data_IF_600673492611
#
_entry.id   IF_600673492611
#
_cell.length_a   1.000
_cell.length_b   1.000
_cell.length_c   1.000
_cell.angle_alpha   90.00
_cell.angle_beta   90.00
_cell.angle_gamma   90.00
#
_symmetry.space_group_name_H-M   'P 1'
#
loop_
_entity.id
_entity.type
_entity.pdbx_description
1 polymer ?
#
# COMPACT_ATOMS: atom_id res chain seq x y z
N UNK A 1 -0.56 -0.88 -18.68
CA UNK A 1 0.52 -0.93 -17.57
C UNK A 1 1.89 -0.49 -17.97
N UNK A 2 2.09 -1.15 -19.18
CA UNK A 2 3.71 -1.08 -19.85
C UNK A 2 4.73 0.28 -19.74
N UNK A 3 3.73 1.61 -19.54
CA UNK A 3 3.90 2.80 -19.53
C UNK A 3 4.75 3.44 -18.09
N UNK A 4 3.78 2.90 -17.40
CA UNK A 4 3.86 3.21 -15.68
C UNK A 4 5.13 2.42 -15.52
N UNK A 5 5.00 0.92 -15.66
CA UNK A 5 6.18 0.26 -15.31
C UNK A 5 8.20 0.77 -16.03
N UNK A 6 7.48 1.06 -17.26
CA UNK A 6 9.14 1.60 -17.73
C UNK A 6 9.45 2.57 -17.17
N UNK A 7 8.38 3.84 -16.76
CA UNK A 7 8.86 5.01 -16.34
C UNK A 7 9.10 4.80 -14.67
N UNK A 8 8.93 3.89 -13.61
CA UNK A 8 9.49 3.51 -12.75
C UNK A 8 10.59 2.56 -12.58
N UNK A 9 10.74 1.72 -13.42
CA UNK A 9 12.40 1.39 -13.54
C UNK A 9 13.01 2.27 -14.09
N UNK A 10 12.84 2.93 -14.80
CA UNK A 10 13.78 3.91 -15.17
C UNK A 10 13.98 5.00 -13.63
N UNK A 11 13.43 4.76 -12.60
CA UNK A 11 13.84 5.81 -11.68
C UNK A 11 14.18 5.69 -10.74
N UNK A 12 15.73 4.34 -11.07
CA UNK A 12 16.44 4.12 -10.21
C UNK A 12 17.20 4.90 -9.42
N UNK A 13 17.91 6.45 -10.19
CA UNK A 13 18.33 7.64 -9.40
C UNK A 13 17.39 8.43 -8.52
N UNK A 14 16.01 7.68 -8.12
CA UNK A 14 15.08 8.88 -7.28
C UNK A 14 14.35 7.43 -6.48
N UNK A 15 14.97 7.47 -5.39
CA UNK A 15 14.77 6.52 -4.41
C UNK A 15 12.70 6.16 -3.91
N UNK A 16 12.51 7.81 -3.76
CA UNK A 16 11.33 7.89 -3.43
C UNK A 16 10.54 7.59 -4.60
N UNK A 17 10.71 7.20 -5.42
CA UNK A 17 9.94 7.22 -6.39
C UNK A 17 10.19 5.61 -6.91
N UNK A 18 11.44 5.14 -7.10
CA UNK A 18 11.97 3.69 -7.44
C UNK A 18 11.23 2.77 -6.45
N UNK A 19 11.24 3.35 -4.97
CA UNK A 19 10.43 2.01 -3.87
C UNK A 19 9.11 1.38 -4.25
N UNK A 20 8.36 2.61 -5.09
CA UNK A 20 7.36 1.95 -5.57
C UNK A 20 7.59 0.91 -6.32
N UNK A 21 8.48 0.46 -7.71
CA UNK A 21 8.58 -0.45 -8.55
C UNK A 21 8.87 -1.30 -7.49
N UNK A 22 9.83 -1.52 -6.83
CA UNK A 22 10.54 -2.30 -5.99
C UNK A 22 9.42 -3.02 -4.86
N UNK A 23 8.62 -2.20 -4.34
CA UNK A 23 7.71 -3.02 -2.88
C UNK A 23 6.43 -3.60 -4.15
N UNK A 24 6.04 -2.91 -5.52
CA UNK A 24 4.88 -3.68 -6.42
C UNK A 24 5.64 -5.13 -7.07
N UNK A 25 6.96 -5.23 -7.45
CA UNK A 25 7.31 -6.08 -8.34
C UNK A 25 8.18 -7.17 -7.38
N UNK A 26 7.61 -7.05 -5.61
CA UNK A 26 8.58 -7.35 -4.85
C UNK A 26 10.30 -8.40 -5.19
N UNK A 27 11.06 -7.07 -5.08
CA UNK A 27 12.13 -6.89 -5.04
C UNK A 27 13.19 -7.17 -3.72
N UNK A 28 13.12 -8.54 -3.31
CA UNK A 28 13.80 -8.28 -2.08
C UNK A 28 15.23 -7.70 -1.50
N UNK A 29 15.92 -8.25 -2.82
CA UNK A 29 17.35 -8.06 -3.16
C UNK A 29 17.94 -6.64 -3.33
N UNK A 30 16.86 -5.44 -3.46
CA UNK A 30 16.57 -4.18 -3.80
C UNK A 30 16.48 -3.77 -2.43
N UNK A 31 15.09 -3.76 -2.02
CA UNK A 31 13.96 -3.33 -1.14
C UNK A 31 14.92 -2.67 0.23
N UNK A 32 15.93 -3.33 0.78
CA UNK A 32 17.02 -3.27 1.78
C UNK A 32 17.50 -1.93 1.81
N UNK A 33 18.36 -2.08 0.64
CA UNK A 33 19.20 -0.95 0.26
C UNK A 33 18.57 0.49 -0.50
N UNK A 34 17.75 0.42 -1.01
CA UNK A 34 16.54 1.54 -1.49
C UNK A 34 15.94 2.50 0.03
N UNK A 35 15.59 1.35 0.76
CA UNK A 35 15.18 2.34 2.04
C UNK A 35 16.23 2.86 2.70
N UNK A 36 17.74 2.44 3.03
CA UNK A 36 18.73 2.28 4.03
C UNK A 36 18.91 4.14 2.97
N UNK A 37 19.13 4.09 1.64
CA UNK A 37 19.18 5.52 0.88
C UNK A 37 18.04 6.36 1.40
N UNK A 38 16.72 5.85 1.27
CA UNK A 38 15.97 7.35 1.57
C UNK A 38 15.68 7.38 3.17
N UNK A 39 16.47 6.59 4.07
CA UNK A 39 16.32 7.13 5.43
C UNK A 39 17.60 7.60 5.58
N UNK A 40 18.78 7.57 4.91
CA UNK A 40 19.84 8.62 4.86
C UNK A 40 19.44 9.63 4.14
N UNK A 41 18.89 10.14 3.01
CA UNK A 41 18.66 11.12 2.33
C UNK A 41 17.52 12.34 3.13
N UNK A 42 16.57 11.46 3.32
CA UNK A 42 15.69 12.33 4.31
C UNK A 42 15.88 12.10 5.66
N UNK A 43 15.84 13.29 6.58
CA UNK A 43 16.07 13.37 7.91
C UNK A 43 15.06 13.49 8.65
N UNK A 44 14.20 14.21 8.04
CA UNK A 44 12.43 14.64 8.71
C UNK A 44 11.77 12.86 9.00
N UNK A 45 11.45 12.95 10.10
CA UNK A 45 10.79 11.74 10.94
C UNK A 45 9.39 11.52 9.75
N UNK A 46 8.92 12.88 10.01
CA UNK A 46 7.57 12.96 9.05
C UNK A 46 7.17 12.71 7.45
N UNK A 47 8.66 12.96 7.07
CA UNK A 47 9.13 12.53 5.34
C UNK A 47 9.36 11.10 5.57
N UNK A 48 10.02 10.56 6.78
CA UNK A 48 10.66 8.73 6.38
C UNK A 48 9.10 7.76 6.80
N UNK A 49 7.76 8.51 7.80
CA UNK A 49 7.33 7.30 7.97
C UNK A 49 6.47 7.05 6.85
N UNK A 50 5.78 7.85 6.09
CA UNK A 50 5.27 6.91 5.31
C UNK A 50 5.87 6.13 4.26
N UNK A 51 7.09 6.10 4.07
CA UNK A 51 7.94 4.89 3.62
C UNK A 51 8.17 3.93 4.53
N UNK A 52 8.58 3.92 5.78
CA UNK A 52 8.47 3.17 7.07
C UNK A 52 7.23 2.23 7.09
N UNK A 53 6.19 3.07 7.05
CA UNK A 53 4.73 1.81 7.26
C UNK A 53 4.77 1.29 5.88
N UNK A 54 5.10 1.53 4.42
CA UNK A 54 4.97 0.93 3.48
C UNK A 54 5.99 -0.02 3.40
N UNK A 55 6.97 0.49 4.17
CA UNK A 55 8.11 -0.92 3.65
C UNK A 55 7.66 -2.18 5.34
N UNK A 56 7.45 -1.38 6.34
CA UNK A 56 7.31 -2.59 7.43
C UNK A 56 5.74 -3.48 6.94
N UNK A 57 4.68 -2.83 6.22
CA UNK A 57 3.60 -3.74 5.29
C UNK A 57 3.88 -4.61 4.68
N UNK A 58 4.97 -4.43 3.74
CA UNK A 58 5.66 -4.79 2.41
C UNK A 58 6.11 -6.17 3.57
N UNK A 59 7.29 -6.08 4.57
CA UNK A 59 7.77 -7.18 5.27
C UNK A 59 7.19 -8.01 6.36
N UNK A 60 5.97 -7.01 6.75
CA UNK A 60 5.10 -7.94 7.37
C UNK A 60 5.46 -7.48 8.98
N UNK A 61 6.11 -6.45 8.80
CA UNK A 61 6.84 -6.21 10.43
C UNK A 61 5.71 -5.00 10.81
N UNK A 62 4.60 -5.63 11.48
CA UNK A 62 4.00 -4.35 12.33
C UNK A 62 4.32 -3.50 13.12
N UNK A 63 5.27 -3.70 13.89
CA UNK A 63 6.06 -2.76 14.87
C UNK A 63 6.32 -1.54 14.49
N UNK A 64 7.25 -2.00 13.06
CA UNK A 64 7.31 -0.71 12.50
C UNK A 64 6.38 0.06 11.57
N UNK A 65 5.10 -0.28 11.82
CA UNK A 65 4.13 0.30 10.81
C UNK A 65 3.87 0.88 12.32
N UNK A 66 3.03 0.08 13.15
CA UNK A 66 2.94 1.06 14.50
C UNK A 66 3.85 2.11 15.23
N UNK A 67 5.21 1.78 14.62
CA UNK A 67 6.12 3.16 15.20
C UNK A 67 5.81 4.40 14.19
N UNK A 68 6.12 4.13 12.83
CA UNK A 68 5.78 4.99 11.77
C UNK A 68 4.36 5.64 11.91
N UNK A 69 3.60 4.90 11.89
CA UNK A 69 1.80 5.64 11.51
C UNK A 69 1.41 7.10 12.68
N UNK A 70 1.92 7.59 13.87
CA UNK A 70 1.59 9.01 13.97
C UNK A 70 2.58 9.92 13.54
N UNK A 71 3.77 9.56 12.99
CA UNK A 71 4.54 10.56 12.37
C UNK A 71 4.39 10.74 10.80
N UNK A 72 3.01 10.37 10.21
CA UNK A 72 2.39 10.25 8.69
C UNK A 72 1.66 11.89 8.89
N UNK A 73 1.72 12.66 8.20
CA UNK A 73 1.83 13.92 7.95
C UNK A 73 0.38 13.67 7.07
N UNK A 74 -0.08 12.89 6.72
CA UNK A 74 -1.09 13.35 5.69
C UNK A 74 -2.40 12.12 6.17
N UNK A 75 -3.39 13.05 6.26
CA UNK A 75 -4.58 12.24 6.98
C UNK A 75 -4.99 10.87 6.07
N UNK A 76 -5.04 10.41 5.16
CA UNK A 76 -5.58 9.72 4.52
C UNK A 76 -4.76 8.43 4.35
N UNK A 77 -3.25 9.08 4.23
CA UNK A 77 -2.36 7.49 4.75
C UNK A 77 -2.52 7.20 6.07
N UNK A 78 -1.92 8.06 7.26
CA UNK A 78 -2.39 7.84 8.04
C UNK A 78 -3.30 6.75 8.76
N UNK A 79 -4.36 7.58 8.63
CA UNK A 79 -5.98 6.59 8.30
C UNK A 79 -5.93 5.33 7.84
N UNK A 80 -5.00 5.12 6.64
CA UNK A 80 -5.10 3.89 5.80
C UNK A 80 -4.22 3.03 6.43
N UNK A 81 -2.76 3.00 7.06
CA UNK A 81 -2.08 2.28 7.97
C UNK A 81 -2.83 1.93 9.12
N UNK A 82 -3.57 3.10 9.83
CA UNK A 82 -3.71 2.45 11.17
C UNK A 82 -5.11 1.75 10.91
N UNK A 83 -6.03 1.59 9.66
CA UNK A 83 -6.70 0.46 9.76
C UNK A 83 -6.15 -0.61 9.28
N UNK A 84 -5.17 -0.74 8.16
CA UNK A 84 -4.33 -2.14 8.58
C UNK A 84 -3.94 -2.56 9.99
N UNK A 85 -3.29 -1.84 10.66
CA UNK A 85 -2.84 -1.99 11.99
C UNK A 85 -4.51 -2.82 12.91
N UNK A 86 -5.54 -2.38 12.53
CA UNK A 86 -6.75 -3.01 12.59
C UNK A 86 -7.43 -4.01 12.53
N UNK A 87 -7.06 -4.19 11.04
CA UNK A 87 -6.99 -5.79 10.51
C UNK A 87 -6.13 -6.72 10.81
N UNK A 88 -4.87 -6.01 11.02
CA UNK A 88 -3.90 -7.06 11.73
C UNK A 88 -4.49 -7.78 13.14
N UNK A 89 -4.77 -7.14 13.85
CA UNK A 89 -5.26 -7.13 15.68
C UNK A 89 -6.66 -7.80 15.45
N UNK A 90 -7.07 -8.13 14.23
CA UNK A 90 -8.58 -8.90 13.64
C UNK A 90 -9.77 -7.94 14.22
N UNK A 91 -9.55 -6.84 14.74
CA UNK A 91 -10.59 -5.79 14.56
C UNK A 91 -11.28 -5.44 13.58
N UNK A 92 -11.73 -6.20 12.92
CA UNK A 92 -12.63 -5.73 11.55
C UNK A 92 -13.59 -5.14 11.68
N UNK A 93 -14.47 -4.90 12.48
CA UNK A 93 -15.43 -3.84 12.91
C UNK A 93 -15.20 -2.59 13.03
N UNK A 94 -14.27 -2.83 13.79
CA UNK A 94 -13.29 -1.11 13.76
C UNK A 94 -12.48 -0.49 12.84
N UNK A 95 -12.07 -1.77 11.75
CA UNK A 95 -11.52 -1.20 10.94
C UNK A 95 -12.42 -0.83 9.70
N UNK A 96 -13.57 -1.00 9.66
CA UNK A 96 -15.11 -0.83 8.96
C UNK A 96 -15.18 0.51 8.93
N UNK A 97 -15.27 0.95 10.37
CA UNK A 97 -15.61 2.63 10.63
C UNK A 97 -14.42 3.50 10.46
N UNK A 98 -13.28 3.01 10.43
CA UNK A 98 -12.13 3.87 10.22
C UNK A 98 -11.97 4.00 8.59
N UNK A 99 -12.50 3.48 7.92
CA UNK A 99 -12.72 3.94 6.15
C UNK A 99 -13.21 5.14 6.47
N UNK A 100 -14.33 5.72 7.29
CA UNK A 100 -15.03 6.99 6.97
C UNK A 100 -14.35 7.83 7.03
N UNK A 101 -12.97 7.51 7.56
CA UNK A 101 -11.86 8.90 7.91
C UNK A 101 -11.19 8.89 6.27
N UNK A 102 -11.22 7.69 5.43
CA UNK A 102 -10.40 7.85 4.20
C UNK A 102 -11.00 8.35 3.35
N UNK A 103 -10.46 9.79 2.67
CA UNK A 103 -11.42 10.18 1.43
C UNK A 103 -11.07 10.31 0.02
N UNK A 104 -9.80 9.40 0.15
CA UNK A 104 -9.87 8.67 -1.40
C UNK A 104 -9.92 7.10 -1.70
N UNK A 105 -11.39 7.12 -2.88
CA UNK A 105 -11.97 5.78 -3.25
C UNK A 105 -11.03 4.84 -2.97
N UNK A 106 -10.02 4.84 -3.72
CA UNK A 106 -9.20 3.67 -4.22
C UNK A 106 -8.55 3.00 -2.59
N UNK A 107 -8.53 4.01 -2.02
CA UNK A 107 -7.77 3.36 -0.68
C UNK A 107 -9.03 2.57 0.31
N UNK A 108 -9.88 3.59 0.43
CA UNK A 108 -11.26 2.78 1.08
C UNK A 108 -11.23 1.56 0.34
N UNK A 109 -11.50 1.38 -1.03
CA UNK A 109 -11.76 0.02 -1.67
C UNK A 109 -10.75 -1.00 -1.65
N UNK A 110 -9.52 -0.55 -1.43
CA UNK A 110 -8.79 -1.64 -1.65
C UNK A 110 -8.36 -1.98 0.18
N UNK A 111 -8.90 -1.65 1.20
CA UNK A 111 -9.16 -1.53 2.35
C UNK A 111 -10.29 -2.98 2.27
N UNK A 112 -11.70 -2.69 1.88
CA UNK A 112 -12.25 -3.45 1.75
C UNK A 112 -12.28 -4.65 1.27
N UNK A 113 -11.89 -4.58 0.15
CA UNK A 113 -11.17 -5.51 -0.86
C UNK A 113 -10.36 -6.72 0.81
N UNK A 114 -9.20 -6.41 1.18
CA UNK A 114 -8.41 -6.92 2.45
C UNK A 114 -9.53 -7.25 3.27
N UNK A 115 -10.45 -6.27 4.25
CA UNK A 115 -11.68 -7.00 4.86
C UNK A 115 -12.28 -8.37 4.77
N UNK A 116 -12.62 -8.22 3.08
CA UNK A 116 -13.78 -9.05 2.74
C UNK A 116 -13.27 -10.20 3.05
N UNK A 117 -11.50 -9.84 1.98
CA UNK A 117 -11.07 -11.60 2.17
C UNK A 117 -10.30 -11.98 3.38
N UNK A 118 -10.20 -11.60 4.26
CA UNK A 118 -9.84 -11.84 5.72
C UNK A 118 -11.41 -12.67 6.49
N UNK A 119 -12.42 -12.00 5.79
CA UNK A 119 -13.73 -12.64 5.80
C UNK A 119 -14.14 -13.99 5.43
N UNK A 120 -13.42 -14.71 4.12
CA UNK A 120 -13.80 -15.04 3.33
C UNK A 120 -14.57 -15.03 2.28
N UNK A 121 -14.69 -13.89 2.25
CA UNK A 121 -15.85 -13.38 1.17
C UNK A 121 -15.49 -12.88 -0.13
N UNK A 122 -15.17 -13.90 -0.81
CA UNK A 122 -14.00 -14.11 -2.00
C UNK A 122 -14.76 -13.01 -2.98
N UNK A 123 -16.17 -13.20 -3.38
CA UNK A 123 -16.36 -12.43 -4.52
C UNK A 123 -16.42 -10.95 -4.20
N UNK A 124 -16.86 -10.22 -3.27
CA UNK A 124 -17.28 -9.54 -2.64
C UNK A 124 -15.67 -8.72 -2.58
N UNK A 125 -14.70 -9.10 -2.32
CA UNK A 125 -12.92 -9.28 -1.97
C UNK A 125 -12.53 -8.37 -3.50
N UNK A 126 -13.14 -9.84 -4.71
CA UNK A 126 -12.70 -9.35 -5.81
C UNK A 126 -13.48 -7.48 -6.46
N UNK A 127 -14.85 -7.43 -6.39
CA UNK A 127 -15.15 -6.62 -6.55
C UNK A 127 -14.75 -5.49 -6.09
N UNK A 128 -14.44 -5.35 -4.80
CA UNK A 128 -13.95 -4.22 -4.40
C UNK A 128 -12.28 -3.63 -4.78
N UNK A 129 -11.41 -4.44 -5.00
CA UNK A 129 -10.36 -4.89 -5.60
C UNK A 129 -10.55 -3.83 -7.04
N UNK A 130 -11.28 -4.42 -7.76
CA UNK A 130 -11.04 -4.14 -9.27
C UNK A 130 -11.83 -2.66 -8.96
N UNK A 131 -12.77 -2.52 -8.67
CA UNK A 131 -13.16 -0.99 -8.28
C UNK A 131 -11.98 0.01 -7.40
N UNK A 132 -11.22 -0.42 -6.74
CA UNK A 132 -9.54 -0.04 -6.29
C UNK A 132 -9.12 0.43 -7.20
N UNK A 133 -8.87 -0.74 -8.34
CA UNK A 133 -8.26 -0.41 -9.49
C UNK A 133 -8.49 0.37 -10.31
N UNK A 134 -9.85 0.60 -10.80
CA UNK A 134 -10.72 1.49 -11.58
C UNK A 134 -10.37 2.85 -11.02
N UNK A 135 -10.94 3.64 -9.78
CA UNK A 135 -10.82 4.52 -8.95
C UNK A 135 -9.56 4.72 -8.89
N UNK A 136 -8.68 4.53 -9.20
CA UNK A 136 -6.74 4.32 -9.05
C UNK A 136 -6.53 5.44 -10.27
N UNK A 137 -4.84 6.01 -10.59
CA UNK A 137 -4.32 6.22 -11.31
C UNK A 137 -2.79 5.84 -10.96
N UNK A 138 -2.11 6.08 -12.10
CA UNK A 138 -0.96 6.23 -12.29
C UNK A 138 -0.07 5.14 -11.20
N UNK A 139 1.02 5.60 -10.69
CA UNK A 139 1.70 4.61 -9.52
C UNK A 139 0.69 3.48 -8.33
N UNK A 140 -0.17 4.58 -8.37
CA UNK A 140 -1.35 3.96 -7.29
C UNK A 140 -2.21 2.67 -8.21
N UNK A 141 -2.63 2.92 -9.17
CA UNK A 141 -2.85 1.84 -10.21
C UNK A 141 -2.16 0.76 -10.91
N UNK A 142 -0.85 1.06 -10.44
CA UNK A 142 0.46 -0.01 -10.99
C UNK A 142 0.47 -0.80 -9.82
N UNK A 143 0.52 -0.18 -8.92
CA UNK A 143 0.71 -0.64 -7.48
C UNK A 143 -0.49 -1.87 -7.21
N UNK A 144 -1.88 -1.41 -7.21
CA UNK A 144 -2.79 -2.18 -6.70
C UNK A 144 -2.77 -3.05 -7.69
N UNK A 145 -2.51 -3.18 -9.21
CA UNK A 145 -2.38 -3.85 -10.39
C UNK A 145 -1.89 -5.46 -9.89
N UNK A 146 -0.32 -4.47 -9.96
CA UNK A 146 0.80 -5.36 -9.59
C UNK A 146 0.16 -6.51 -8.03
N UNK A 147 -0.19 -5.98 -6.97
CA UNK A 147 -0.57 -6.79 -5.75
C UNK A 147 -2.12 -7.74 -6.10
N UNK A 148 -3.02 -7.41 -7.18
CA UNK A 148 -4.21 -8.16 -7.56
C UNK A 148 -3.90 -8.72 -8.30
N UNK A 149 -2.82 -8.93 -9.21
CA UNK A 149 -2.28 -10.01 -10.11
C UNK A 149 -1.66 -10.96 -9.15
N UNK A 150 -1.53 -10.99 -8.02
CA UNK A 150 -1.56 -12.25 -7.02
C UNK A 150 -2.07 -12.55 -5.96
N UNK A 151 -2.46 -11.76 -5.34
CA UNK A 151 -3.78 -12.27 -4.14
C UNK A 151 -5.32 -12.17 -4.58
N UNK A 152 -5.47 -11.28 -5.85
CA UNK A 152 -7.00 -11.60 -6.51
C UNK A 152 -6.78 -11.33 -7.86
N UNK A 153 -6.25 -12.53 -8.91
CA UNK A 153 -5.97 -12.15 -10.10
C UNK A 153 -7.44 -12.12 -11.10
N UNK A 154 -8.22 -12.42 -10.69
CA UNK A 154 -9.75 -12.35 -11.14
C UNK A 154 -10.44 -10.36 -10.73
N UNK A 155 -9.66 -9.89 -9.85
CA UNK A 155 -9.95 -8.49 -9.98
C UNK A 155 -9.66 -7.52 -10.99
N UNK A 156 -7.99 -7.96 -11.89
CA UNK A 156 -7.28 -7.14 -12.85
C UNK A 156 -7.09 -8.01 -14.32
N UNK A 157 -7.62 -9.55 -14.38
CA UNK A 157 -8.55 -10.11 -15.49
C UNK A 157 -9.42 -9.30 -16.34
N UNK A 158 -8.90 -8.86 -17.50
CA UNK A 158 -9.80 -8.39 -18.16
C UNK A 158 -11.27 -8.76 -18.76
#
# INVERSE_FOLDING_TARGET
MDRVDSFLRSQKNNPAVYIQYILANRLEDESGAIMEQLMSKYKRVTVQATYKAAYGLYRKDMAAVQEAVPHIRYSDYRAYYETVLLLEDGKAAQAREHLESIRKQWMRLALLAEIELKAGNSETAIKHAREAVDASRGIQRYVLHKEYERTLPQAVEA
#
